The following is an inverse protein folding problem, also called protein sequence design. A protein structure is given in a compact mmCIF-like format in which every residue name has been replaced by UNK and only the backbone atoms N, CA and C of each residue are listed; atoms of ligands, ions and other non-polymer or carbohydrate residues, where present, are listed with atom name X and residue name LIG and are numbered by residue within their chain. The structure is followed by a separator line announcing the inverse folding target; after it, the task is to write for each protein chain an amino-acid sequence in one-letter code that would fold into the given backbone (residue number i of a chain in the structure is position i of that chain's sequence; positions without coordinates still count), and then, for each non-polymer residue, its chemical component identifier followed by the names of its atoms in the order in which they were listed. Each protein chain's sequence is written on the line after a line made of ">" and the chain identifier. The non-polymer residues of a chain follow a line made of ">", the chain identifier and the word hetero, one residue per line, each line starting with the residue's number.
data_IF_193115569407
#
_entry.id   IF_193115569407
#
_cell.length_a   1.000
_cell.length_b   1.000
_cell.length_c   1.000
_cell.angle_alpha   90.00
_cell.angle_beta   90.00
_cell.angle_gamma   90.00
#
_symmetry.space_group_name_H-M   'P 1'
#
loop_
_entity.id
_entity.type
_entity.pdbx_description
1 polymer ?
#
# COMPACT_ATOMS: atom_id res chain seq x y z
N UNK A 1 16.25 7.29 -6.63
CA UNK A 1 16.19 8.61 -6.71
C UNK A 1 16.95 9.29 -5.29
N UNK A 2 17.11 8.63 -4.84
CA UNK A 2 17.68 9.58 -3.62
C UNK A 2 19.20 10.55 -3.86
N UNK A 3 19.37 11.22 -3.27
CA UNK A 3 20.46 12.38 -3.63
C UNK A 3 21.48 11.49 -2.64
N UNK A 4 22.68 11.75 -3.05
CA UNK A 4 23.76 11.35 -1.94
C UNK A 4 23.68 11.97 -0.67
N UNK A 5 23.94 11.33 0.44
CA UNK A 5 23.85 11.41 1.23
C UNK A 5 22.20 12.15 2.23
N UNK A 6 21.83 11.60 1.54
CA UNK A 6 20.30 11.46 1.66
C UNK A 6 19.92 10.60 2.83
N UNK A 7 18.55 11.03 3.68
CA UNK A 7 18.04 10.66 4.61
C UNK A 7 16.47 9.66 3.83
N UNK A 8 16.79 8.34 4.48
CA UNK A 8 15.66 7.22 4.10
C UNK A 8 14.60 7.19 5.25
N UNK A 9 13.77 7.07 5.34
CA UNK A 9 12.42 7.21 6.54
C UNK A 9 11.84 5.71 5.88
N UNK A 10 12.05 4.24 7.09
CA UNK A 10 11.33 3.24 6.69
C UNK A 10 9.82 3.15 7.28
N UNK A 11 8.71 3.10 6.76
CA UNK A 11 7.54 2.83 7.70
C UNK A 11 8.13 0.79 7.53
N UNK A 12 8.05 0.26 8.71
CA UNK A 12 8.17 -1.47 8.86
C UNK A 12 8.15 -1.57 10.33
N UNK A 13 7.47 -2.99 10.47
CA UNK A 13 7.17 -3.59 11.68
C UNK A 13 8.58 -4.55 12.23
N UNK A 14 9.78 -4.13 11.21
CA UNK A 14 11.11 -4.58 11.89
C UNK A 14 11.71 -3.27 12.30
N UNK A 15 12.34 -3.57 14.14
CA UNK A 15 13.12 -2.33 14.60
C UNK A 15 14.62 -2.19 13.94
N UNK A 16 15.34 -1.67 14.40
CA UNK A 16 16.54 -0.36 13.93
C UNK A 16 17.33 -1.88 13.97
N UNK A 17 17.46 -2.91 14.33
CA UNK A 17 18.20 -4.58 14.70
C UNK A 17 18.16 -5.44 13.70
N UNK A 18 16.94 -5.30 13.51
CA UNK A 18 16.43 -6.48 12.57
C UNK A 18 16.37 -5.87 10.95
N UNK A 19 15.57 -4.53 10.91
CA UNK A 19 15.08 -4.09 9.29
C UNK A 19 15.94 -4.35 8.53
N UNK A 20 17.47 -4.45 8.55
CA UNK A 20 18.37 -4.16 7.52
C UNK A 20 18.31 -5.52 7.05
N UNK A 21 18.56 -6.34 7.62
CA UNK A 21 18.34 -7.90 6.75
C UNK A 21 17.07 -8.28 5.78
N UNK A 22 16.01 -7.59 6.27
CA UNK A 22 14.88 -8.10 5.70
C UNK A 22 15.06 -7.02 4.57
N UNK A 23 15.59 -5.92 3.97
CA UNK A 23 15.73 -5.06 2.89
C UNK A 23 16.54 -6.03 1.95
N UNK A 24 16.08 -5.96 0.36
CA UNK A 24 16.75 -6.37 -0.41
C UNK A 24 18.15 -6.56 -0.76
N UNK A 25 18.91 -7.08 -1.26
CA UNK A 25 20.44 -6.90 -1.69
C UNK A 25 20.64 -5.51 -2.60
N UNK A 26 19.84 -5.34 -3.33
CA UNK A 26 19.93 -4.00 -3.79
C UNK A 26 19.81 -2.95 -3.71
N UNK A 27 18.73 -2.73 -2.38
CA UNK A 27 18.37 -1.86 -2.20
C UNK A 27 19.30 -1.44 -0.41
N UNK A 28 20.21 -2.55 0.31
CA UNK A 28 21.15 -2.54 1.06
C UNK A 28 22.27 -1.87 0.09
N UNK A 29 22.63 -2.52 -0.86
CA UNK A 29 23.59 -1.72 -2.06
C UNK A 29 23.39 -0.41 -2.10
N UNK A 30 22.42 0.58 -2.28
CA UNK A 30 21.96 1.47 -2.82
C UNK A 30 22.24 2.40 -1.59
N UNK A 31 22.07 1.35 -0.64
CA UNK A 31 21.74 2.99 0.79
C UNK A 31 23.38 2.90 0.99
N UNK A 32 24.44 1.97 0.87
CA UNK A 32 25.48 1.82 1.31
C UNK A 32 26.56 2.92 0.14
N UNK A 33 26.23 2.67 -1.17
CA UNK A 33 27.03 3.11 -2.16
C UNK A 33 26.64 4.91 -2.15
N UNK A 34 25.20 5.57 -1.78
CA UNK A 34 24.68 6.99 -1.92
C UNK A 34 25.00 7.05 -0.15
N UNK A 35 25.30 6.52 0.69
CA UNK A 35 25.89 6.82 1.96
C UNK A 35 24.61 7.73 2.85
N UNK A 36 23.40 6.71 2.32
CA UNK A 36 22.06 7.56 3.31
C UNK A 36 21.93 7.26 4.47
N UNK A 37 21.46 8.10 5.30
CA UNK A 37 21.17 7.91 6.31
C UNK A 37 20.16 6.97 6.74
N UNK A 38 19.63 5.67 7.07
CA UNK A 38 18.47 5.05 7.67
C UNK A 38 17.90 5.33 9.06
N UNK A 39 16.56 5.61 8.77
CA UNK A 39 15.94 5.76 9.47
C UNK A 39 14.91 4.38 9.86
N UNK A 40 13.72 4.13 10.85
CA UNK A 40 13.13 2.90 10.97
C UNK A 40 11.96 3.17 12.13
N UNK A 41 10.59 3.45 11.61
CA UNK A 41 9.63 3.45 12.47
C UNK A 41 8.46 2.30 12.34
N UNK A 42 7.58 1.75 13.20
CA UNK A 42 6.83 1.19 13.30
C UNK A 42 5.40 1.58 13.27
N UNK A 43 5.09 2.55 11.97
CA UNK A 43 3.83 3.46 11.83
C UNK A 43 2.60 2.73 11.88
N UNK A 44 2.48 1.40 11.63
CA UNK A 44 1.21 0.57 11.80
C UNK A 44 0.99 0.04 13.08
N UNK A 45 1.95 -0.41 13.59
CA UNK A 45 1.14 -0.81 15.57
C UNK A 45 1.24 0.57 16.19
N UNK A 46 2.31 1.61 16.03
CA UNK A 46 1.78 2.75 16.54
C UNK A 46 0.16 3.29 16.22
N UNK A 47 -0.31 3.03 15.23
CA UNK A 47 -1.55 3.66 14.73
C UNK A 47 -2.37 2.79 15.79
N UNK A 48 -2.33 1.35 15.35
CA UNK A 48 -2.96 0.44 15.65
C UNK A 48 -3.57 0.42 17.46
N UNK A 49 -2.41 0.62 17.90
CA UNK A 49 -2.31 1.03 20.01
C UNK A 49 -2.95 2.14 20.08
N UNK A 50 -2.63 3.47 18.98
CA UNK A 50 -3.33 4.56 19.20
C UNK A 50 -5.08 4.50 18.84
N UNK A 51 -5.64 3.33 17.98
CA UNK A 51 -6.97 3.50 17.64
C UNK A 51 -6.86 4.06 16.35
N UNK A 52 -6.06 4.37 15.80
CA UNK A 52 -6.67 5.04 14.03
C UNK A 52 -6.54 4.09 12.97
N UNK A 53 -6.29 2.91 13.47
CA UNK A 53 -5.75 1.36 12.67
C UNK A 53 -5.00 1.88 11.74
N UNK A 54 -4.87 1.62 10.20
CA UNK A 54 -3.54 1.74 9.41
C UNK A 54 -3.55 3.02 9.10
N UNK A 55 -4.38 4.44 9.05
CA UNK A 55 -3.94 5.78 9.24
C UNK A 55 -2.44 6.08 9.96
N UNK A 56 -1.72 6.06 9.37
CA UNK A 56 -0.51 6.30 9.91
C UNK A 56 0.46 7.76 9.16
N UNK A 57 -0.53 8.42 8.63
CA UNK A 57 -0.04 10.25 7.87
C UNK A 57 0.32 10.86 9.12
N UNK A 58 -0.08 10.94 10.02
CA UNK A 58 -0.10 11.98 10.80
C UNK A 58 1.56 11.54 11.92
N UNK A 59 1.62 9.77 12.04
CA UNK A 59 2.82 9.70 12.68
C UNK A 59 3.72 9.95 11.83
N UNK A 60 3.86 9.34 9.99
CA UNK A 60 5.48 9.46 9.67
C UNK A 60 5.59 11.23 9.04
N UNK A 61 4.26 12.06 8.74
CA UNK A 61 4.27 13.74 8.93
C UNK A 61 5.46 13.84 9.91
N UNK A 62 5.18 13.88 11.06
CA UNK A 62 5.96 13.78 12.19
C UNK A 62 7.20 13.63 12.18
N UNK A 63 7.17 12.81 11.90
CA UNK A 63 8.68 11.85 11.86
C UNK A 63 9.79 12.70 10.54
N UNK A 64 9.11 12.64 9.90
CA UNK A 64 9.76 13.54 8.62
C UNK A 64 9.99 14.89 9.24
N UNK A 65 9.21 15.54 9.80
CA UNK A 65 9.41 16.95 10.47
C UNK A 65 10.70 16.89 11.02
N UNK A 66 10.64 16.03 12.04
CA UNK A 66 11.70 15.77 13.10
C UNK A 66 13.20 15.24 12.70
N UNK A 67 13.17 14.58 11.85
CA UNK A 67 14.55 13.92 11.54
C UNK A 67 14.94 15.00 10.14
N UNK A 68 14.29 15.71 9.10
CA UNK A 68 14.55 16.46 8.54
C UNK A 68 15.07 18.22 8.95
N UNK A 69 14.18 18.36 9.29
CA UNK A 69 14.55 19.80 10.65
C UNK A 69 14.15 20.67 9.50
N UNK A 70 13.53 20.69 8.32
CA UNK A 70 13.26 21.53 7.59
C UNK A 70 12.86 23.26 7.80
N UNK A 71 12.19 23.10 8.94
CA UNK A 71 11.93 23.93 10.06
C UNK A 71 11.70 23.96 11.37
N UNK A 72 11.72 24.76 12.53
CA UNK A 72 12.34 24.45 14.20
C UNK A 72 11.22 23.20 14.00
N UNK A 73 11.14 22.28 14.85
CA UNK A 73 10.63 21.01 15.20
C UNK A 73 9.26 21.17 15.90
N UNK A 74 9.66 22.22 17.15
CA UNK A 74 8.01 22.62 17.77
C UNK A 74 7.01 23.62 16.87
N UNK A 75 8.05 24.53 16.04
CA UNK A 75 6.81 25.17 14.86
C UNK A 75 6.03 24.01 14.14
N UNK A 76 6.59 23.24 13.65
CA UNK A 76 6.08 22.35 12.86
C UNK A 76 4.91 21.45 13.64
N UNK A 77 5.68 21.08 14.75
CA UNK A 77 4.57 20.29 15.45
C UNK A 77 3.53 20.96 16.00
N UNK A 78 3.42 22.61 16.26
CA UNK A 78 1.96 23.13 16.28
C UNK A 78 1.18 23.42 15.47
N UNK A 79 1.99 23.71 14.34
CA UNK A 79 1.06 23.79 12.98
C UNK A 79 0.72 22.08 12.46
N UNK A 80 1.11 21.17 12.73
CA UNK A 80 0.16 20.10 12.54
C UNK A 80 -0.53 19.75 13.53
N UNK A 81 -0.76 20.07 14.75
CA UNK A 81 -1.85 20.14 15.95
C UNK A 81 -2.94 21.11 15.72
N UNK A 82 -2.67 22.43 15.04
CA UNK A 82 -3.57 23.40 14.49
C UNK A 82 -4.20 23.02 13.49
N UNK A 83 -3.76 22.13 12.32
CA UNK A 83 -4.47 21.50 11.38
C UNK A 83 -4.99 20.55 11.13
N UNK A 84 -4.52 19.41 12.64
CA UNK A 84 -5.67 18.49 13.26
C UNK A 84 -6.86 19.04 13.96
N UNK A 85 -6.86 19.90 14.63
CA UNK A 85 -8.28 20.98 15.14
C UNK A 85 -8.98 21.18 14.10
N UNK A 86 -8.39 21.92 13.11
CA UNK A 86 -8.88 22.35 11.94
C UNK A 86 -9.70 21.25 10.85
N UNK A 87 -8.98 20.00 10.88
CA UNK A 87 -9.46 18.86 10.22
C UNK A 87 -10.75 18.11 10.98
N UNK A 88 -10.06 18.05 12.34
CA UNK A 88 -11.14 17.07 12.64
C UNK A 88 -11.82 17.28 14.00
N UNK A 89 -11.68 18.52 14.56
CA UNK A 89 -12.91 19.35 15.16
C UNK A 89 -13.73 19.19 15.53
N UNK A 90 -14.54 18.82 14.34
CA UNK A 90 -16.02 18.61 14.00
C UNK A 90 -16.16 16.94 14.12
N UNK A 91 -15.35 16.23 14.10
CA UNK A 91 -15.58 15.11 14.69
C UNK A 91 -15.55 14.48 15.60
N UNK A 92 -15.04 15.36 17.20
CA UNK A 92 -15.11 15.61 18.41
C UNK A 92 -13.70 15.54 18.94
N UNK A 93 -13.69 15.58 20.03
CA UNK A 93 -12.68 15.86 21.35
C UNK A 93 -11.64 14.20 20.90
N UNK A 94 -12.39 13.30 21.15
CA UNK A 94 -11.74 11.58 20.58
C UNK A 94 -10.86 11.58 19.64
N UNK A 95 -11.32 12.07 19.04
CA UNK A 95 -10.45 12.33 17.43
C UNK A 95 -9.25 12.74 17.47
N UNK A 96 -9.25 14.02 17.87
CA UNK A 96 -8.35 15.21 17.82
C UNK A 96 -7.08 14.76 18.49
N UNK A 97 -7.61 13.87 19.99
CA UNK A 97 -6.16 13.67 21.03
C UNK A 97 -5.66 12.57 20.56
N UNK A 98 -6.79 11.53 19.49
CA UNK A 98 -5.59 10.49 19.32
C UNK A 98 -4.85 11.05 17.99
N UNK A 99 -5.58 11.91 17.40
CA UNK A 99 -4.30 12.74 15.92
C UNK A 99 -2.97 13.19 16.92
N UNK A 100 -3.73 13.90 18.07
CA UNK A 100 -2.46 14.38 19.15
C UNK A 100 -1.40 13.14 19.17
N UNK A 101 -1.87 12.40 20.03
CA UNK A 101 -0.95 10.93 20.03
C UNK A 101 -0.55 10.41 19.23
N UNK A 102 -0.70 10.28 17.97
CA UNK A 102 -0.12 9.75 16.83
C UNK A 102 1.12 10.94 16.53
N UNK A 103 1.16 12.33 16.46
CA UNK A 103 2.19 13.56 17.03
C UNK A 103 3.37 12.75 17.79
N UNK A 104 3.00 12.39 19.16
CA UNK A 104 3.38 12.38 20.26
C UNK A 104 4.88 11.28 19.62
N UNK A 105 3.87 9.54 19.39
CA UNK A 105 4.24 8.80 18.94
C UNK A 105 5.31 8.78 17.69
N UNK A 106 5.01 9.50 16.44
CA UNK A 106 5.68 9.98 15.50
C UNK A 106 7.14 10.68 16.00
N UNK A 107 7.20 11.71 17.03
CA UNK A 107 8.23 12.04 17.32
C UNK A 107 9.01 11.06 18.31
N UNK A 108 8.55 10.25 19.14
CA UNK A 108 9.30 9.75 19.97
C UNK A 108 9.83 7.94 19.52
N UNK A 109 9.09 7.64 18.45
CA UNK A 109 9.73 6.23 17.94
C UNK A 109 10.17 5.50 16.81
N UNK A 110 11.23 6.98 16.64
CA UNK A 110 12.31 6.91 15.54
C UNK A 110 13.12 6.17 15.83
N UNK A 111 13.85 5.07 15.25
CA UNK A 111 15.07 4.61 15.39
C UNK A 111 16.05 4.84 14.00
N UNK A 112 17.42 5.30 14.53
CA UNK A 112 18.16 5.24 13.77
C UNK A 112 18.55 3.91 13.13
N UNK A 113 18.97 3.35 12.24
CA UNK A 113 19.69 2.18 11.79
C UNK A 113 21.14 2.22 11.54
N UNK A 114 21.92 1.20 12.15
CA UNK A 114 23.47 1.14 11.88
C UNK A 114 23.60 0.75 10.15
N UNK A 115 24.23 1.14 9.43
CA UNK A 115 23.83 0.59 8.12
C UNK A 115 25.35 0.17 7.81
N UNK A 116 25.66 -1.17 7.80
CA UNK A 116 27.03 -2.09 7.72
C UNK A 116 27.38 -1.78 5.67
N UNK A 117 28.70 -2.08 6.36
CA UNK A 117 29.64 -1.33 5.30
C UNK A 117 29.52 -2.46 4.27
N UNK A 118 28.54 -3.43 4.46
CA UNK A 118 28.00 -4.45 3.00
C UNK A 118 26.97 -4.55 2.84
N UNK A 119 26.39 -4.99 1.66
CA UNK A 119 25.16 -5.90 1.65
C UNK A 119 25.18 -7.54 1.88
N UNK A 120 24.08 -7.81 2.82
CA UNK A 120 24.42 -9.59 3.52
C UNK A 120 23.15 -10.30 3.07
N UNK A 121 22.15 -9.34 2.62
CA UNK A 121 21.60 -10.11 2.42
C UNK A 121 20.87 -11.04 1.41
N UNK A 122 20.24 -11.92 1.47
CA UNK A 122 19.84 -13.35 0.41
C UNK A 122 18.79 -12.84 -0.50
N UNK A 123 17.43 -11.66 0.11
CA UNK A 123 16.61 -11.60 -0.69
C UNK A 123 17.13 -10.32 -1.76
N UNK A 124 16.56 -10.40 -2.68
CA UNK A 124 16.53 -9.89 -3.85
C UNK A 124 15.07 -9.13 -4.61
N UNK A 125 15.28 -8.08 -5.28
CA UNK A 125 14.52 -7.52 -5.63
C UNK A 125 13.60 -8.01 -6.32
N UNK A 126 12.02 -8.54 -7.09
CA UNK A 126 11.87 -8.70 -7.78
C UNK A 126 11.92 -7.64 -9.25
N UNK A 127 13.00 -8.28 -10.14
CA UNK A 127 12.86 -7.14 -11.31
C UNK A 127 12.38 -7.60 -12.33
N UNK A 128 11.62 -7.08 -13.34
CA UNK A 128 10.98 -7.34 -14.17
C UNK A 128 9.60 -8.50 -14.16
N UNK A 129 8.68 -8.14 -15.40
CA UNK A 129 7.59 -8.42 -15.28
C UNK A 129 8.06 -10.67 -15.96
N UNK A 130 7.12 -11.25 -15.54
CA UNK A 130 7.43 -12.48 -16.49
C UNK A 130 7.81 -12.28 -17.66
N UNK A 131 8.80 -13.30 -18.61
CA UNK A 131 9.49 -13.33 -19.61
C UNK A 131 7.71 -13.63 -20.77
N UNK A 132 7.11 -14.49 -20.03
CA UNK A 132 5.52 -14.47 -20.68
C UNK A 132 4.58 -13.14 -21.04
N UNK A 133 5.28 -12.32 -20.56
CA UNK A 133 4.73 -10.67 -20.53
C UNK A 133 4.63 -10.10 -21.92
N UNK A 134 3.39 -9.55 -22.80
CA UNK A 134 3.14 -8.84 -23.75
C UNK A 134 4.87 -8.36 -23.94
N UNK A 135 5.00 -7.62 -25.22
CA UNK A 135 6.25 -6.78 -25.48
C UNK A 135 5.86 -5.37 -24.71
N UNK A 136 4.69 -4.87 -24.72
CA UNK A 136 4.50 -3.68 -24.63
C UNK A 136 4.62 -3.66 -22.83
N UNK A 137 4.45 -4.45 -22.24
CA UNK A 137 4.32 -4.78 -20.89
C UNK A 137 5.86 -5.13 -20.49
N UNK A 138 6.36 -5.82 -21.26
CA UNK A 138 8.09 -6.12 -20.62
C UNK A 138 9.02 -4.45 -20.99
N UNK A 139 8.52 -3.88 -22.11
CA UNK A 139 9.33 -2.89 -22.13
C UNK A 139 8.85 -0.93 -21.22
N UNK A 140 7.37 -0.88 -22.04
CA UNK A 140 7.63 0.64 -21.50
C UNK A 140 6.28 0.28 -20.45
N UNK A 141 5.86 -0.29 -19.45
CA UNK A 141 5.32 -0.72 -18.59
C UNK A 141 6.18 -1.10 -17.20
N UNK A 142 7.14 -1.97 -17.64
CA UNK A 142 7.98 -1.86 -16.90
C UNK A 142 9.15 -1.60 -16.63
N UNK A 143 9.38 -0.53 -17.43
CA UNK A 143 9.91 0.62 -17.57
C UNK A 143 9.29 1.90 -16.22
N UNK A 144 7.86 1.81 -16.27
CA UNK A 144 7.17 2.71 -16.07
C UNK A 144 7.23 2.28 -13.79
N UNK A 145 6.48 1.08 -14.25
CA UNK A 145 6.76 0.81 -12.66
C UNK A 145 8.44 0.69 -11.99
N UNK A 146 9.21 0.54 -13.06
CA UNK A 146 10.63 0.66 -12.10
C UNK A 146 10.91 2.05 -11.93
N UNK A 147 9.87 3.25 -11.96
CA UNK A 147 10.35 4.78 -12.10
C UNK A 147 11.32 5.33 -13.20
N UNK A 148 11.57 4.44 -14.20
CA UNK A 148 12.11 5.14 -15.08
C UNK A 148 11.25 5.48 -16.39
N UNK A 149 9.84 5.77 -16.15
CA UNK A 149 9.17 5.88 -17.65
C UNK A 149 9.80 7.20 -18.08
N UNK A 150 10.32 8.63 -17.29
CA UNK A 150 11.27 9.33 -18.19
C UNK A 150 12.38 8.73 -19.25
N UNK A 151 12.79 8.24 -19.24
CA UNK A 151 13.66 6.80 -20.21
C UNK A 151 12.93 6.09 -21.65
N UNK A 152 11.14 6.43 -21.64
CA UNK A 152 10.63 5.53 -22.33
C UNK A 152 10.43 7.02 -23.64
N UNK A 153 11.48 6.30 -24.78
CA UNK A 153 10.65 7.03 -26.22
C UNK A 153 9.20 7.24 -26.40
N UNK A 154 8.75 8.41 -26.23
CA UNK A 154 7.77 8.52 -27.33
C UNK A 154 7.11 7.46 -28.22
N UNK A 155 7.89 6.81 -28.83
CA UNK A 155 7.87 5.85 -29.96
C UNK A 155 7.37 4.61 -29.43
N UNK A 156 7.45 4.08 -27.75
CA UNK A 156 7.00 3.45 -26.55
C UNK A 156 5.73 3.20 -26.28
N UNK A 157 5.41 4.48 -26.68
CA UNK A 157 3.71 4.24 -26.62
C UNK A 157 2.93 4.74 -27.81
N UNK A 158 1.59 3.90 -27.58
CA UNK A 158 0.54 3.86 -29.00
C UNK A 158 0.40 5.17 -29.49
N UNK A 159 0.70 5.34 -30.68
CA UNK A 159 0.45 6.68 -31.64
C UNK A 159 -0.89 7.67 -31.15
N UNK A 160 -1.99 6.88 -31.32
CA UNK A 160 -3.50 7.08 -30.95
C UNK A 160 -3.26 7.41 -29.38
N UNK A 161 -2.39 7.62 -28.60
CA UNK A 161 -2.55 7.73 -26.98
C UNK A 161 -3.30 6.54 -26.35
N UNK A 162 -3.82 5.55 -26.67
CA UNK A 162 -4.06 4.51 -25.86
C UNK A 162 -3.05 3.77 -25.01
N UNK A 163 -3.38 3.26 -24.05
CA UNK A 163 -2.82 2.04 -23.11
C UNK A 163 -3.44 0.76 -23.08
N UNK A 164 -2.50 -0.14 -23.42
CA UNK A 164 -3.41 -1.66 -23.48
C UNK A 164 -3.83 -1.55 -22.04
N UNK A 165 -5.04 -2.51 -22.24
CA UNK A 165 -5.67 -2.63 -21.22
C UNK A 165 -5.49 -4.07 -21.10
N UNK A 166 -6.03 -4.38 -19.50
CA UNK A 166 -5.52 -6.15 -19.36
C UNK A 166 -4.22 -6.00 -18.13
N UNK A 167 -3.48 -4.93 -18.11
CA UNK A 167 -1.95 -4.93 -17.87
C UNK A 167 -1.85 -5.33 -16.38
N UNK A 168 -2.98 -4.57 -15.02
CA UNK A 168 -3.06 -4.94 -13.93
C UNK A 168 -2.79 -6.25 -14.01
N UNK A 169 -2.96 -7.47 -14.43
CA UNK A 169 -2.39 -8.78 -13.86
C UNK A 169 -0.85 -9.03 -13.93
N UNK A 170 0.02 -8.40 -14.54
CA UNK A 170 1.24 -8.11 -14.71
C UNK A 170 2.02 -6.99 -13.03
N UNK A 171 1.20 -6.04 -12.70
CA UNK A 171 1.35 -5.26 -11.61
C UNK A 171 1.23 -5.31 -10.34
N UNK A 172 1.31 -6.98 -9.98
CA UNK A 172 1.26 -7.22 -8.50
C UNK A 172 1.61 -6.93 -7.31
N UNK A 173 1.72 -5.59 -6.78
CA UNK A 173 2.31 -4.73 -5.81
C UNK A 173 2.39 -5.54 -4.42
N UNK A 174 0.92 -5.72 -3.67
CA UNK A 174 1.02 -6.61 -2.42
C UNK A 174 0.87 -6.10 -1.68
N UNK A 175 0.78 -4.75 -1.35
CA UNK A 175 0.94 -3.86 -0.49
C UNK A 175 -0.29 -3.92 0.58
N UNK A 176 -1.20 -4.54 0.77
CA UNK A 176 -2.02 -4.71 1.45
C UNK A 176 -1.50 -5.21 3.52
N UNK A 177 -1.71 -4.56 4.26
CA UNK A 177 -1.22 -5.58 5.24
C UNK A 177 -2.90 -6.01 5.90
N UNK A 178 -4.10 -5.32 5.77
CA UNK A 178 -5.16 -6.08 5.46
C UNK A 178 -5.53 -5.96 4.36
N UNK A 179 -6.78 -7.25 4.30
CA UNK A 179 -7.10 -7.46 2.93
C UNK A 179 -8.86 -7.64 3.56
N UNK A 180 -10.11 -7.66 2.49
CA UNK A 180 -11.28 -7.55 3.05
C UNK A 180 -11.31 -9.12 2.79
N UNK A 181 -12.62 -9.64 3.69
CA UNK A 181 -12.75 -10.91 3.44
C UNK A 181 -14.12 -11.14 3.24
N UNK A 182 -15.10 -11.84 2.15
CA UNK A 182 -16.22 -11.50 2.42
C UNK A 182 -17.02 -12.59 3.35
N UNK A 183 -17.78 -12.12 4.10
CA UNK A 183 -18.99 -12.59 4.81
C UNK A 183 -20.44 -12.93 4.19
N UNK A 184 -20.37 -14.26 4.09
CA UNK A 184 -21.51 -14.95 3.04
C UNK A 184 -22.71 -14.44 4.02
N UNK A 185 -22.70 -14.74 5.41
CA UNK A 185 -23.91 -14.37 6.19
C UNK A 185 -24.22 -12.95 6.75
N UNK A 186 -23.26 -12.47 6.79
CA UNK A 186 -24.17 -10.70 6.68
C UNK A 186 -24.01 -10.12 5.27
N UNK A 187 -23.81 -10.36 4.14
CA UNK A 187 -23.90 -9.84 2.55
C UNK A 187 -25.45 -10.01 2.29
N UNK A 188 -25.81 -9.05 2.17
CA UNK A 188 -27.35 -8.26 1.23
C UNK A 188 -27.35 -8.35 -0.26
N UNK A 189 -25.87 -8.43 -0.75
CA UNK A 189 -25.36 -8.37 -2.22
C UNK A 189 -26.13 -7.25 -2.88
N UNK A 190 -25.64 -5.95 -2.02
CA UNK A 190 -26.11 -4.68 -2.42
C UNK A 190 -24.71 -4.14 -3.29
N UNK A 191 -23.94 -4.18 -3.38
CA UNK A 191 -22.56 -4.16 -4.36
C UNK A 191 -21.86 -3.10 -4.50
N UNK A 192 -22.65 -2.25 -3.10
CA UNK A 192 -21.68 -1.17 -2.62
C UNK A 192 -20.03 -1.42 -2.73
N UNK A 193 -19.82 -2.48 -1.51
CA UNK A 193 -18.24 -2.63 -1.30
C UNK A 193 -17.17 -2.96 -2.50
N UNK A 194 -18.18 -3.25 -3.96
CA UNK A 194 -17.35 -3.56 -5.37
C UNK A 194 -17.68 -1.96 -6.26
N UNK A 195 -18.33 -1.55 -5.91
CA UNK A 195 -18.56 -0.20 -6.56
C UNK A 195 -18.03 0.97 -5.70
N UNK A 196 -17.51 1.15 -4.39
CA UNK A 196 -17.06 1.78 -3.93
C UNK A 196 -15.31 1.24 -3.48
N UNK A 197 -14.82 0.26 -4.59
CA UNK A 197 -13.49 0.32 -4.54
C UNK A 197 -12.10 0.62 -5.44
N UNK A 198 -11.41 1.95 -5.45
CA UNK A 198 -11.09 2.59 -6.19
C UNK A 198 -9.78 1.60 -6.81
N UNK A 199 -9.59 0.20 -6.89
CA UNK A 199 -8.68 -0.79 -7.66
C UNK A 199 -9.46 -1.77 -8.27
N UNK A 200 -10.70 -1.48 -8.35
CA UNK A 200 -11.81 -2.78 -8.94
C UNK A 200 -11.38 -4.34 -8.29
N UNK A 201 -10.69 -4.16 -6.99
CA UNK A 201 -10.35 -5.77 -6.65
C UNK A 201 -11.40 -6.57 -5.93
N UNK A 202 -12.23 -5.67 -5.87
CA UNK A 202 -13.70 -6.49 -5.16
C UNK A 202 -14.47 -6.85 -6.55
N UNK A 203 -14.56 -7.76 -7.01
CA UNK A 203 -15.56 -8.44 -8.37
C UNK A 203 -16.75 -9.00 -7.76
N UNK A 204 -17.92 -9.12 -8.18
CA UNK A 204 -19.08 -9.47 -7.90
C UNK A 204 -19.81 -10.31 -9.35
N UNK A 205 -20.19 -11.89 -8.84
CA UNK A 205 -20.64 -12.19 -9.96
C UNK A 205 -22.02 -13.03 -9.81
N UNK A 206 -22.53 -13.08 -11.12
CA UNK A 206 -24.02 -13.95 -10.51
C UNK A 206 -23.54 -15.17 -11.45
N UNK A 207 -23.65 -16.26 -11.64
CA UNK A 207 -23.61 -17.31 -12.49
C UNK A 207 -24.59 -18.17 -11.86
N UNK A 208 -24.74 -19.10 -13.08
CA UNK A 208 -25.41 -20.10 -13.41
C UNK A 208 -24.77 -21.10 -12.47
N UNK A 209 -25.49 -22.56 -11.65
CA UNK A 209 -25.03 -23.63 -11.08
C UNK A 209 -23.87 -24.02 -11.30
N UNK A 210 -24.10 -24.56 -12.89
CA UNK A 210 -23.47 -24.94 -13.42
C UNK A 210 -22.00 -24.89 -13.90
N UNK A 211 -21.68 -23.43 -13.94
CA UNK A 211 -20.52 -22.75 -14.07
C UNK A 211 -19.79 -22.83 -13.21
N UNK A 212 -20.15 -23.40 -11.98
CA UNK A 212 -19.37 -23.80 -10.65
C UNK A 212 -19.29 -24.68 -10.79
N UNK A 213 -18.95 -25.41 -11.63
CA UNK A 213 -18.18 -26.59 -11.73
C UNK A 213 -16.92 -26.97 -11.45
N UNK A 214 -15.80 -27.66 -10.53
CA UNK A 214 -14.66 -27.68 -10.74
C UNK A 214 -14.08 -26.33 -9.98
N UNK A 215 -14.87 -25.51 -9.20
CA UNK A 215 -14.93 -24.71 -8.48
C UNK A 215 -14.35 -25.27 -7.37
N UNK A 216 -13.08 -24.82 -6.32
CA UNK A 216 -12.22 -24.85 -5.50
C UNK A 216 -13.16 -24.94 -4.33
N UNK A 217 -13.01 -25.80 -3.30
CA UNK A 217 -13.61 -25.89 -2.13
C UNK A 217 -14.14 -25.01 -1.17
N UNK A 218 -12.85 -23.69 -1.25
CA UNK A 218 -12.70 -22.35 -0.77
C UNK A 218 -13.95 -21.46 -1.88
N UNK A 219 -13.71 -21.62 -2.74
CA UNK A 219 -14.65 -20.80 -3.49
C UNK A 219 -16.02 -20.24 -3.06
N UNK A 220 -16.57 -19.19 -2.42
CA UNK A 220 -18.03 -18.95 -1.85
C UNK A 220 -18.35 -18.73 -2.68
N UNK A 221 -20.34 -19.33 -3.06
CA UNK A 221 -21.13 -18.53 -3.27
C UNK A 221 -22.00 -19.06 -2.85
N UNK A 222 -23.32 -18.13 -2.63
CA UNK A 222 -24.61 -18.44 -2.44
C UNK A 222 -26.06 -18.07 -3.21
N UNK A 223 -27.05 -18.30 -2.62
CA UNK A 223 -28.46 -18.07 -3.99
C UNK A 223 -27.97 -16.77 -4.32
N UNK A 224 -28.58 -15.70 -5.70
CA UNK A 224 -28.62 -14.96 -6.01
C UNK A 224 -30.18 -13.83 -5.53
N UNK A 225 -29.88 -12.72 -4.82
CA UNK A 225 -31.01 -12.41 -4.09
C UNK A 225 -31.49 -11.06 -5.14
N UNK A 226 -33.07 -11.56 -6.08
CA UNK A 226 -33.64 -10.37 -6.64
C UNK A 226 -34.48 -11.10 -7.70
N UNK A 227 -35.40 -10.39 -7.82
CA UNK A 227 -36.18 -11.22 -9.05
C UNK A 227 -35.34 -11.25 -10.13
N UNK A 228 -36.10 -12.46 -11.12
CA UNK A 228 -35.58 -12.96 -12.11
C UNK A 228 -33.85 -13.43 -11.95
N UNK A 229 -33.28 -13.75 -10.97
CA UNK A 229 -32.54 -14.58 -10.15
C UNK A 229 -32.52 -15.97 -9.68
N UNK A 230 -33.38 -16.25 -9.61
CA UNK A 230 -34.33 -18.19 -9.30
C UNK A 230 -32.98 -18.86 -9.58
N UNK A 231 -32.59 -19.53 -8.98
CA UNK A 231 -31.58 -20.65 -9.51
C UNK A 231 -30.18 -20.13 -9.42
N UNK A 232 -30.05 -19.00 -9.63
CA UNK A 232 -28.76 -18.39 -9.69
C UNK A 232 -28.10 -18.75 -8.91
N UNK A 233 -26.39 -17.93 -8.73
CA UNK A 233 -25.73 -18.16 -7.60
C UNK A 233 -24.81 -16.69 -7.70
N UNK A 234 -24.85 -16.18 -6.86
CA UNK A 234 -23.78 -14.50 -6.66
C UNK A 234 -22.53 -15.26 -5.73
N UNK A 235 -21.48 -14.72 -6.55
CA UNK A 235 -20.21 -15.01 -5.94
C UNK A 235 -19.46 -13.53 -5.59
N UNK A 236 -18.36 -13.27 -4.72
CA UNK A 236 -17.85 -11.94 -4.56
C UNK A 236 -16.65 -12.54 -4.24
N UNK A 237 -16.10 -12.45 -5.25
CA UNK A 237 -14.04 -11.82 -4.79
C UNK A 237 -13.50 -10.91 -4.60
N UNK A 238 -12.07 -11.13 -3.80
CA UNK A 238 -11.21 -10.35 -3.80
C UNK A 238 -9.33 -10.55 -4.20
N UNK A 239 -9.39 -9.72 -5.23
CA UNK A 239 -7.73 -10.05 -5.62
C UNK A 239 -7.20 -9.44 -4.48
N UNK A 240 -6.23 -10.06 -3.55
CA UNK A 240 -5.56 -9.73 -2.41
C UNK A 240 -4.73 -8.82 -3.26
N UNK A 241 -3.78 -8.73 -3.92
CA UNK A 241 -2.38 -9.09 -4.53
C UNK A 241 -2.63 -7.18 -5.34
N UNK A 242 -4.23 -6.83 -5.41
CA UNK A 242 -4.27 -5.71 -6.18
C UNK A 242 -4.76 -4.63 -4.54
N UNK A 243 -5.61 -5.20 -3.68
CA UNK A 243 -5.93 -4.47 -2.95
C UNK A 243 -4.26 -3.58 -2.03
N UNK A 244 -5.22 -2.33 -1.48
CA UNK A 244 -4.12 -1.12 -1.04
C UNK A 244 -4.42 -1.16 0.59
N UNK A 245 -5.24 -1.79 1.10
CA UNK A 245 -5.80 -1.68 2.60
C UNK A 245 -6.53 -0.53 2.84
N UNK A 246 -6.92 -0.19 2.31
CA UNK A 246 -7.99 1.33 2.04
C UNK A 246 -8.57 1.65 3.15
N UNK A 247 -9.49 0.11 3.06
CA UNK A 247 -10.69 0.29 4.40
C UNK A 247 -11.77 0.37 3.42
N UNK A 248 -12.02 1.18 2.52
CA UNK A 248 -12.83 1.64 2.05
C UNK A 248 -14.74 1.09 1.59
N UNK A 249 -13.97 -0.51 1.72
CA UNK A 249 -15.20 -1.33 1.73
C UNK A 249 -15.61 -1.65 3.12
#
# INVERSE_FOLDING_TARGET
>A
KAKQGGTFLLNSPYGKDEVWQHLPREVQQQIIDKKLKLFVIDGVRLGNEIGLGPRINVIMQTAFFKISNIIPFDLATKEIKDAIVKSYGKAGEKVVNMNFQAVEAGANNIEEVAVPAKAQSAIRMKTGLGADAPEFVRTTTAAIIDGKGDAVPVSGMPADGTFPTGTAKYEKRNIAVDIPVWDTDVCIQCGICSFVCPHATIRMKIVDADQLQGAPDTFKSVDAKGKGLEGKKFSLQVAPEDCTGCGAC
#
